data_IF_059487569485
#
_entry.id   IF_059487569485
#
_cell.length_a   1.000
_cell.length_b   1.000
_cell.length_c   1.000
_cell.angle_alpha   90.00
_cell.angle_beta   90.00
_cell.angle_gamma   90.00
#
_symmetry.space_group_name_H-M   'P 1'
#
loop_
_entity.id
_entity.type
_entity.pdbx_description
1 polymer ?
#
# COMPACT_ATOMS: atom_id res chain seq x y z
N UNK A 1 -12.16 -19.78 15.11
CA UNK A 1 -13.52 -18.63 15.64
C UNK A 1 -12.41 -17.67 15.50
N UNK A 2 -12.49 -16.33 15.23
CA UNK A 2 -11.86 -14.94 15.47
C UNK A 2 -12.77 -14.62 16.36
N UNK A 3 -11.82 -13.36 17.52
CA UNK A 3 -12.35 -13.05 19.05
C UNK A 3 -11.57 -12.10 18.97
N UNK A 4 -11.86 -10.24 19.17
CA UNK A 4 -11.54 -9.58 19.89
C UNK A 4 -11.38 -9.59 21.15
N UNK A 5 -9.98 -10.08 21.62
CA UNK A 5 -9.47 -9.83 22.46
C UNK A 5 -7.77 -9.75 22.87
N UNK A 6 -6.63 -9.40 23.72
CA UNK A 6 -5.52 -9.61 23.71
C UNK A 6 -4.98 -10.77 23.77
N UNK A 7 -3.66 -11.19 23.35
CA UNK A 7 -3.11 -12.16 23.52
C UNK A 7 -3.45 -13.12 24.95
N UNK A 8 -2.80 -12.25 26.13
CA UNK A 8 -2.79 -12.65 27.14
C UNK A 8 -4.24 -13.45 27.61
N UNK A 9 -5.48 -12.13 27.04
CA UNK A 9 -6.59 -12.33 27.74
C UNK A 9 -7.40 -13.79 27.25
N UNK A 10 -6.92 -13.86 25.94
CA UNK A 10 -6.83 -15.29 25.22
C UNK A 10 -6.32 -16.40 25.90
N UNK A 11 -5.26 -16.37 26.14
CA UNK A 11 -4.68 -17.71 27.01
C UNK A 11 -4.88 -17.50 28.30
N UNK A 12 -5.66 -16.53 28.83
CA UNK A 12 -6.04 -17.06 30.20
C UNK A 12 -7.75 -17.46 29.74
N UNK A 13 -8.50 -17.26 29.13
CA UNK A 13 -10.16 -17.72 28.61
C UNK A 13 -9.80 -19.21 27.81
N UNK A 14 -8.67 -19.57 27.78
CA UNK A 14 -8.53 -20.83 27.51
C UNK A 14 -7.92 -21.89 28.37
N UNK A 15 -7.54 -21.08 29.71
CA UNK A 15 -6.71 -22.10 30.99
C UNK A 15 -8.17 -21.74 31.84
N UNK A 16 -9.44 -21.22 31.07
CA UNK A 16 -10.46 -21.75 32.00
C UNK A 16 -11.08 -23.45 32.46
N UNK A 17 -11.26 -23.73 33.35
CA UNK A 17 -11.68 -25.38 33.73
C UNK A 17 -12.53 -25.79 32.54
N UNK A 18 -13.85 -25.12 32.27
CA UNK A 18 -14.52 -25.43 31.36
C UNK A 18 -14.24 -25.40 29.72
N UNK A 19 -12.77 -24.90 29.37
CA UNK A 19 -12.31 -24.80 27.99
C UNK A 19 -11.00 -25.07 27.83
N UNK A 20 -10.18 -25.53 29.11
CA UNK A 20 -8.82 -26.41 28.97
C UNK A 20 -8.76 -27.67 28.42
N UNK A 21 -7.96 -27.77 27.79
CA UNK A 21 -7.82 -28.68 26.73
C UNK A 21 -8.37 -29.05 25.73
N UNK A 22 -9.68 -28.56 25.53
CA UNK A 22 -11.03 -28.51 24.81
C UNK A 22 -10.59 -27.59 23.54
N UNK A 23 -10.03 -25.99 23.77
CA UNK A 23 -9.91 -24.94 22.81
C UNK A 23 -8.42 -24.33 23.51
N UNK A 24 -7.69 -24.04 22.08
CA UNK A 24 -6.37 -22.87 22.47
C UNK A 24 -6.47 -22.13 21.57
N UNK A 25 -5.21 -21.25 21.67
CA UNK A 25 -4.91 -20.15 20.85
C UNK A 25 -4.22 -20.48 19.60
N UNK A 26 -4.98 -20.39 18.19
CA UNK A 26 -4.89 -20.76 16.93
C UNK A 26 -3.54 -20.08 16.30
N UNK A 27 -4.07 -18.47 16.72
CA UNK A 27 -3.49 -17.40 15.60
C UNK A 27 -3.69 -16.25 16.64
N UNK A 28 -2.52 -15.57 16.50
CA UNK A 28 -2.34 -14.32 17.18
C UNK A 28 -2.32 -12.78 15.40
N UNK A 29 -3.26 -12.75 15.43
CA UNK A 29 -3.05 -11.37 14.74
C UNK A 29 -3.03 -10.48 14.51
N UNK A 30 -3.44 -9.73 15.71
CA UNK A 30 -2.61 -8.68 16.12
C UNK A 30 -2.99 -8.59 18.05
N UNK A 31 -2.96 -7.65 18.09
CA UNK A 31 -2.73 -6.63 19.74
C UNK A 31 -4.32 -7.36 20.25
N UNK A 32 -5.35 -6.68 19.59
CA UNK A 32 -6.68 -7.13 19.97
C UNK A 32 -7.24 -8.01 18.87
N UNK A 33 -6.64 -9.08 18.23
CA UNK A 33 -7.37 -10.12 17.16
C UNK A 33 -6.85 -11.35 16.73
N UNK A 34 -7.17 -12.10 17.76
CA UNK A 34 -6.74 -13.82 18.50
C UNK A 34 -7.64 -14.83 17.46
N UNK A 35 -7.44 -15.95 17.54
CA UNK A 35 -8.00 -16.67 16.46
C UNK A 35 -8.09 -18.08 17.54
N UNK A 36 -9.38 -18.63 18.25
CA UNK A 36 -9.68 -19.67 18.96
C UNK A 36 -9.63 -20.97 18.01
N UNK A 37 -8.94 -22.21 18.03
CA UNK A 37 -9.74 -23.25 17.91
C UNK A 37 -9.99 -24.75 18.44
N UNK A 38 -10.58 -25.34 18.19
CA UNK A 38 -10.85 -26.61 18.99
C UNK A 38 -11.86 -27.42 19.18
N UNK A 39 -12.50 -27.86 20.30
CA UNK A 39 -13.67 -28.89 20.08
C UNK A 39 -14.66 -27.61 19.64
N UNK A 40 -15.80 -28.26 18.54
CA UNK A 40 -16.86 -27.60 18.23
C UNK A 40 -18.00 -27.10 19.32
N UNK A 41 -18.41 -27.93 20.07
CA UNK A 41 -18.91 -27.97 21.25
C UNK A 41 -18.65 -26.78 22.18
N UNK A 42 -17.26 -26.86 22.10
CA UNK A 42 -16.65 -26.13 23.23
C UNK A 42 -16.48 -24.65 22.49
N UNK A 43 -16.08 -24.55 21.35
CA UNK A 43 -16.04 -23.02 20.88
C UNK A 43 -17.68 -22.25 20.75
N UNK A 44 -18.69 -23.33 20.74
CA UNK A 44 -20.25 -23.12 20.52
C UNK A 44 -20.21 -22.04 22.24
N UNK A 45 -20.25 -22.82 22.95
CA UNK A 45 -19.87 -22.63 24.61
C UNK A 45 -19.34 -21.27 24.43
N UNK A 46 -18.11 -21.30 24.13
CA UNK A 46 -16.71 -19.90 24.16
C UNK A 46 -17.82 -19.17 23.65
N UNK A 47 -18.29 -18.66 22.59
CA UNK A 47 -18.90 -17.72 21.58
C UNK A 47 -19.96 -17.43 22.62
N UNK A 48 -20.73 -18.35 23.38
CA UNK A 48 -21.95 -17.41 24.30
C UNK A 48 -21.33 -16.97 25.26
N UNK A 49 -20.40 -17.26 25.58
CA UNK A 49 -19.95 -16.74 27.07
C UNK A 49 -18.93 -15.11 26.52
N UNK A 50 -18.45 -15.32 25.72
CA UNK A 50 -17.89 -13.63 25.15
C UNK A 50 -18.95 -13.12 24.46
N UNK A 51 -20.02 -13.42 23.91
CA UNK A 51 -21.60 -12.75 23.12
C UNK A 51 -22.33 -12.16 24.60
N UNK A 52 -21.86 -12.74 25.74
CA UNK A 52 -22.92 -12.32 26.94
C UNK A 52 -21.77 -11.35 27.71
N UNK A 53 -20.39 -10.74 27.42
CA UNK A 53 -19.49 -10.32 27.82
C UNK A 53 -19.29 -8.80 26.88
N UNK A 54 -20.66 -8.93 25.38
CA UNK A 54 -20.05 -7.83 24.55
C UNK A 54 -18.64 -7.97 23.72
N UNK A 55 -18.04 -9.12 24.18
CA UNK A 55 -16.75 -9.39 23.18
C UNK A 55 -16.61 -9.74 21.71
N UNK A 56 -16.20 -9.38 20.57
CA UNK A 56 -16.28 -9.66 19.32
C UNK A 56 -16.00 -11.09 19.30
N UNK A 57 -16.84 -12.18 18.92
CA UNK A 57 -16.78 -13.68 18.44
C UNK A 57 -16.93 -14.05 17.42
N UNK A 58 -16.87 -14.33 15.90
CA UNK A 58 -17.46 -14.94 14.83
C UNK A 58 -16.44 -15.96 14.75
N UNK A 59 -17.45 -17.26 14.56
CA UNK A 59 -16.99 -18.53 14.17
C UNK A 59 -17.07 -18.35 12.79
N UNK A 60 -15.58 -19.11 12.05
CA UNK A 60 -15.31 -19.22 10.97
C UNK A 60 -15.70 -20.23 10.55
N UNK A 61 -15.96 -19.48 9.06
CA UNK A 61 -16.69 -21.00 8.28
C UNK A 61 -15.60 -22.25 7.73
N UNK A 62 -15.23 -23.05 8.65
CA UNK A 62 -13.93 -24.03 8.85
C UNK A 62 -14.42 -25.48 9.15
N UNK A 63 -14.27 -26.62 8.65
CA UNK A 63 -14.37 -27.81 8.92
C UNK A 63 -13.64 -28.72 9.52
N UNK A 64 -12.31 -27.91 9.97
CA UNK A 64 -11.32 -28.57 10.82
C UNK A 64 -10.54 -27.53 11.75
N UNK A 65 -10.52 -28.16 12.83
CA UNK A 65 -9.75 -27.18 13.92
C UNK A 65 -8.27 -27.05 13.55
N UNK A 66 -7.81 -26.76 12.68
CA UNK A 66 -6.48 -26.30 12.56
C UNK A 66 -5.95 -25.40 13.64
N UNK A 67 -4.08 -25.59 13.97
CA UNK A 67 -3.29 -25.19 15.14
C UNK A 67 -4.31 -25.52 16.38
N UNK A 68 -5.13 -26.26 16.82
CA UNK A 68 -5.54 -26.77 17.26
C UNK A 68 -5.36 -28.61 18.00
N UNK A 69 -5.31 -29.24 18.95
CA UNK A 69 -5.06 -30.20 19.74
C UNK A 69 -5.30 -31.66 18.48
N UNK A 70 -6.81 -31.54 18.17
CA UNK A 70 -7.11 -32.30 16.80
C UNK A 70 -6.23 -32.33 15.87
N UNK A 71 -4.83 -31.45 15.65
CA UNK A 71 -3.39 -31.70 14.64
C UNK A 71 -2.42 -32.67 14.95
N UNK A 72 -2.84 -32.96 16.08
CA UNK A 72 -1.55 -33.86 17.36
C UNK A 72 -1.43 -35.25 16.16
N UNK A 73 -2.71 -35.72 16.06
CA UNK A 73 -3.15 -37.24 15.79
C UNK A 73 -2.36 -37.34 13.85
N UNK A 74 -2.55 -36.08 13.45
CA UNK A 74 -2.24 -36.37 12.02
C UNK A 74 -0.93 -35.55 11.90
N UNK A 75 -0.12 -35.43 12.45
CA UNK A 75 1.30 -35.12 12.73
C UNK A 75 2.32 -36.08 12.41
N UNK A 76 2.15 -37.18 12.89
CA UNK A 76 3.10 -38.41 12.09
C UNK A 76 3.08 -38.53 10.90
N UNK A 77 1.41 -38.94 10.43
CA UNK A 77 1.21 -39.15 8.65
C UNK A 77 1.66 -38.05 8.06
N UNK A 78 1.42 -37.12 8.38
CA UNK A 78 1.91 -35.97 7.64
C UNK A 78 3.36 -36.06 7.55
N UNK A 79 4.18 -35.90 8.81
CA UNK A 79 5.78 -35.78 8.72
C UNK A 79 6.39 -36.96 8.02
N UNK A 80 5.46 -38.41 7.50
CA UNK A 80 6.17 -38.81 7.10
C UNK A 80 5.57 -38.97 5.81
N UNK A 81 4.60 -38.04 5.14
CA UNK A 81 4.23 -38.24 4.19
C UNK A 81 5.17 -36.90 3.15
N UNK A 82 5.26 -35.83 3.67
CA UNK A 82 6.45 -34.72 3.45
C UNK A 82 7.66 -35.57 3.29
N UNK A 83 8.45 -35.95 4.54
CA UNK A 83 9.71 -37.04 4.12
C UNK A 83 9.61 -37.68 2.88
N UNK A 84 8.12 -38.81 2.29
CA UNK A 84 8.30 -39.33 1.21
C UNK A 84 8.25 -38.59 0.28
N UNK A 85 7.73 -37.02 0.11
CA UNK A 85 7.60 -36.42 -0.91
C UNK A 85 8.81 -35.34 -1.65
N UNK A 86 9.75 -35.86 -0.66
CA UNK A 86 11.34 -35.19 -0.58
C UNK A 86 11.27 -33.81 -0.97
N UNK A 87 10.52 -32.50 -0.68
CA UNK A 87 10.42 -31.11 -0.53
C UNK A 87 11.74 -30.91 -0.50
N UNK A 88 12.61 -30.41 -1.36
CA UNK A 88 13.27 -29.49 -1.03
C UNK A 88 13.28 -27.84 -1.37
N UNK A 89 13.22 -27.34 -0.56
CA UNK A 89 12.83 -25.59 -1.07
C UNK A 89 14.57 -25.03 -2.08
N UNK A 90 14.14 -24.82 -3.13
CA UNK A 90 14.30 -23.72 -4.10
C UNK A 90 14.68 -22.41 -3.57
N UNK A 91 16.10 -22.71 -2.41
CA UNK A 91 16.55 -21.09 -2.14
C UNK A 91 17.36 -20.45 -3.41
N UNK A 92 17.03 -18.82 -3.42
CA UNK A 92 17.89 -18.51 -4.56
C UNK A 92 17.22 -18.42 -5.84
N UNK A 93 16.30 -19.60 -6.10
CA UNK A 93 16.01 -19.30 -7.92
C UNK A 93 15.15 -17.86 -8.44
N UNK A 94 15.12 -17.19 -7.48
CA UNK A 94 14.44 -15.59 -7.89
C UNK A 94 15.52 -14.95 -8.17
N UNK A 95 16.36 -14.81 -7.74
CA UNK A 95 17.94 -14.11 -8.07
C UNK A 95 18.15 -12.69 -7.09
N UNK A 96 16.88 -12.32 -6.17
CA UNK A 96 16.76 -11.58 -5.44
C UNK A 96 16.54 -11.40 -3.90
N UNK A 97 16.46 -10.21 -3.10
CA UNK A 97 16.81 -10.69 -1.63
C UNK A 97 15.37 -10.44 -1.24
N UNK A 98 14.40 -11.69 -1.44
CA UNK A 98 12.93 -11.93 -0.91
C UNK A 98 13.51 -12.33 0.40
N UNK A 99 12.93 -11.63 1.21
CA UNK A 99 13.41 -11.50 2.50
C UNK A 99 11.72 -12.27 3.41
N UNK A 100 11.63 -13.41 4.38
CA UNK A 100 10.40 -13.96 4.30
C UNK A 100 10.75 -14.03 6.22
N UNK A 101 9.55 -13.70 6.68
CA UNK A 101 9.53 -13.94 8.06
C UNK A 101 7.91 -14.87 8.59
N UNK A 102 8.78 -15.60 9.58
CA UNK A 102 8.10 -17.08 9.80
C UNK A 102 7.18 -16.58 10.56
N UNK A 103 5.98 -16.94 10.81
CA UNK A 103 4.96 -16.62 12.12
C UNK A 103 4.59 -18.33 12.64
N UNK A 104 5.61 -19.20 12.60
CA UNK A 104 5.70 -20.34 13.31
C UNK A 104 6.19 -20.25 14.54
N UNK A 105 7.74 -19.25 14.65
CA UNK A 105 8.25 -19.38 16.04
C UNK A 105 8.70 -18.11 16.31
N UNK A 106 8.50 -17.99 17.47
CA UNK A 106 8.40 -16.77 18.14
C UNK A 106 9.98 -15.37 17.63
N UNK A 107 9.44 -14.40 18.26
CA UNK A 107 10.75 -13.26 17.81
C UNK A 107 12.11 -13.67 18.67
N UNK A 108 11.81 -14.33 19.74
CA UNK A 108 13.16 -14.74 20.59
C UNK A 108 13.58 -16.00 19.59
N UNK A 109 13.25 -16.82 19.38
CA UNK A 109 13.91 -17.82 18.18
C UNK A 109 14.52 -17.09 16.89
N UNK A 110 13.93 -16.33 16.80
CA UNK A 110 14.87 -15.17 15.86
C UNK A 110 14.92 -15.74 14.26
N UNK A 111 13.88 -16.79 13.64
CA UNK A 111 14.36 -17.54 12.19
C UNK A 111 13.89 -16.48 11.40
N UNK A 112 14.72 -15.11 11.31
CA UNK A 112 14.03 -14.43 10.40
C UNK A 112 15.27 -15.08 9.14
N UNK A 113 14.58 -15.31 7.84
CA UNK A 113 15.47 -15.79 6.77
C UNK A 113 17.24 -15.10 6.51
N UNK A 114 17.74 -14.46 7.29
CA UNK A 114 19.33 -14.15 7.47
C UNK A 114 19.49 -15.47 8.29
N UNK A 115 18.59 -15.92 8.82
CA UNK A 115 19.35 -17.70 9.28
C UNK A 115 18.81 -18.68 8.54
N UNK A 116 19.14 -19.69 7.85
CA UNK A 116 18.99 -20.74 6.83
C UNK A 116 18.01 -21.53 7.54
N UNK A 117 16.78 -21.20 7.47
CA UNK A 117 16.01 -21.79 8.01
C UNK A 117 15.73 -23.64 7.41
N UNK A 118 16.19 -24.86 7.77
CA UNK A 118 15.32 -25.42 6.49
C UNK A 118 14.16 -25.99 6.46
N UNK A 119 12.96 -25.42 5.33
CA UNK A 119 11.98 -25.24 5.01
C UNK A 119 12.26 -26.70 4.77
N UNK A 120 12.23 -27.68 5.85
CA UNK A 120 12.43 -29.27 5.68
C UNK A 120 10.53 -29.42 6.39
N UNK A 121 10.37 -30.62 6.13
CA UNK A 121 9.31 -31.83 6.66
C UNK A 121 9.00 -30.98 7.93
N UNK A 122 10.03 -30.46 8.88
CA UNK A 122 9.57 -30.61 10.23
C UNK A 122 9.29 -28.89 10.41
N UNK A 123 9.50 -27.85 9.66
CA UNK A 123 8.83 -26.85 9.56
C UNK A 123 7.00 -26.57 9.17
N UNK A 124 7.10 -27.49 8.45
CA UNK A 124 5.13 -27.70 7.64
C UNK A 124 4.74 -28.47 8.42
N UNK A 125 5.24 -29.40 9.80
CA UNK A 125 4.44 -29.74 10.53
C UNK A 125 4.29 -29.04 11.61
N UNK A 126 5.32 -28.25 12.17
CA UNK A 126 5.18 -27.42 12.99
C UNK A 126 4.30 -26.41 13.07
N UNK A 127 4.34 -25.38 11.36
CA UNK A 127 3.28 -25.14 10.87
C UNK A 127 1.83 -25.36 11.04
N UNK A 128 1.51 -26.47 10.72
CA UNK A 128 0.06 -27.08 10.97
C UNK A 128 -0.58 -26.79 12.64
N UNK A 129 0.90 -27.59 13.37
CA UNK A 129 0.38 -27.79 14.79
C UNK A 129 0.44 -26.61 15.68
N UNK A 130 1.45 -25.82 15.53
CA UNK A 130 2.10 -24.52 16.23
C UNK A 130 0.60 -23.47 16.13
N UNK A 131 0.73 -22.15 16.85
CA UNK A 131 0.20 -21.31 16.65
C UNK A 131 0.54 -20.64 15.91
N UNK A 132 -0.35 -19.77 14.87
CA UNK A 132 0.30 -18.97 13.96
C UNK A 132 0.53 -17.57 14.62
N UNK A 133 1.85 -17.01 14.81
CA UNK A 133 2.11 -15.66 15.59
C UNK A 133 2.38 -14.44 14.48
N UNK A 134 0.99 -14.51 13.49
CA UNK A 134 1.19 -13.15 12.38
C UNK A 134 1.49 -11.91 12.81
N UNK A 135 0.88 -11.85 14.01
CA UNK A 135 1.36 -10.07 14.70
C UNK A 135 2.98 -10.12 14.34
N UNK A 136 3.58 -11.22 15.08
CA UNK A 136 5.56 -11.00 15.89
C UNK A 136 5.75 -10.85 14.30
N UNK A 137 5.43 -12.01 13.20
CA UNK A 137 5.92 -11.98 12.00
C UNK A 137 5.71 -10.47 11.19
N UNK A 138 4.74 -9.97 11.18
CA UNK A 138 4.71 -8.22 10.79
C UNK A 138 5.85 -7.69 11.20
N UNK A 139 5.98 -7.65 13.09
CA UNK A 139 6.79 -6.68 13.98
C UNK A 139 8.06 -6.99 13.21
N UNK A 140 8.38 -8.23 13.63
CA UNK A 140 9.88 -8.66 12.82
C UNK A 140 10.39 -7.79 11.46
N UNK A 141 9.55 -7.96 10.66
CA UNK A 141 9.65 -7.55 8.97
C UNK A 141 10.07 -5.69 9.44
N UNK A 142 8.50 -5.32 9.89
CA UNK A 142 8.98 -3.73 10.07
C UNK A 142 10.62 -2.86 11.06
N UNK A 143 10.72 -4.10 11.98
CA UNK A 143 11.50 -3.47 12.82
C UNK A 143 13.23 -4.07 11.90
N UNK A 144 12.98 -4.49 10.99
CA UNK A 144 14.46 -4.87 9.83
C UNK A 144 14.75 -3.94 9.01
N UNK A 145 13.32 -4.06 8.17
CA UNK A 145 13.34 -3.27 6.62
C UNK A 145 12.09 -2.15 6.43
N UNK A 146 12.36 -1.14 5.67
CA UNK A 146 11.22 -0.18 5.34
C UNK A 146 10.57 -0.77 4.21
N UNK A 147 8.92 0.02 4.26
CA UNK A 147 8.10 -1.13 3.33
C UNK A 147 7.37 0.35 2.66
N UNK A 148 7.20 0.22 1.38
CA UNK A 148 6.35 1.55 1.03
C UNK A 148 4.71 0.99 0.94
N UNK A 149 4.72 -0.24 0.77
CA UNK A 149 3.10 -0.77 0.50
C UNK A 149 2.81 -1.83 1.07
N UNK A 150 1.80 -3.06 1.43
CA UNK A 150 1.27 -4.27 2.07
C UNK A 150 0.43 -4.68 1.22
N UNK A 151 0.64 -5.50 0.50
CA UNK A 151 -0.21 -6.61 -0.63
C UNK A 151 -0.86 -7.71 0.48
N UNK A 152 -2.22 -8.11 0.38
CA UNK A 152 -2.42 -9.29 1.09
C UNK A 152 -3.09 -10.14 -0.10
N UNK A 153 -1.73 -11.28 -0.19
CA UNK A 153 -1.80 -12.22 -1.41
C UNK A 153 -2.59 -13.30 -1.09
N UNK A 154 -4.26 -13.73 -1.59
CA UNK A 154 -5.03 -14.42 -1.30
C UNK A 154 -6.06 -14.16 -1.85
N UNK A 155 -7.21 -15.36 -1.79
CA UNK A 155 -8.73 -15.29 -2.24
C UNK A 155 -9.46 -13.30 -2.12
N UNK A 156 -9.34 -13.43 -0.68
CA UNK A 156 -9.60 -12.12 -0.43
C UNK A 156 -9.44 -11.61 0.90
N UNK A 157 -9.24 -10.50 1.08
CA UNK A 157 -8.31 -9.63 2.06
C UNK A 157 -9.24 -9.88 3.72
N UNK A 158 -9.21 -11.17 4.20
CA UNK A 158 -9.41 -11.41 5.10
C UNK A 158 -8.35 -10.66 6.95
N UNK A 159 -7.40 -10.29 6.21
CA UNK A 159 -6.30 -10.28 7.32
C UNK A 159 -6.03 -8.46 7.20
N UNK A 160 -6.66 -7.47 6.97
CA UNK A 160 -6.55 -6.38 6.18
C UNK A 160 -6.55 -5.62 7.91
N UNK A 161 -7.83 -5.87 8.71
CA UNK A 161 -7.71 -5.32 9.86
C UNK A 161 -6.55 -5.66 10.98
N UNK A 162 -6.28 -6.98 11.40
CA UNK A 162 -4.89 -6.98 12.22
C UNK A 162 -3.77 -6.78 11.74
N UNK A 163 -3.41 -6.90 10.31
CA UNK A 163 -2.01 -6.69 9.38
C UNK A 163 -2.03 -4.88 9.72
N UNK A 164 -3.00 -4.16 9.31
CA UNK A 164 -3.18 -2.38 9.74
C UNK A 164 -2.56 -2.67 10.90
N UNK A 165 -3.33 -2.78 11.85
CA UNK A 165 -3.14 -2.60 13.29
C UNK A 165 -1.94 -3.21 13.77
N UNK A 166 -1.72 -4.14 13.61
CA UNK A 166 -0.24 -4.37 13.47
C UNK A 166 1.42 -3.27 13.09
N UNK A 167 0.75 -3.53 11.57
CA UNK A 167 1.72 -2.32 11.33
C UNK A 167 1.82 -0.61 12.21
N UNK A 168 0.28 -0.28 12.36
CA UNK A 168 0.35 1.30 12.37
C UNK A 168 0.68 1.03 14.33
N UNK A 169 1.01 0.08 15.29
CA UNK A 169 1.33 0.40 16.18
C UNK A 169 2.07 -0.01 16.13
N UNK A 170 3.43 -0.78 15.25
CA UNK A 170 4.70 -0.78 15.15
C UNK A 170 5.41 0.72 14.42
N UNK A 171 4.90 1.59 13.51
CA UNK A 171 5.46 2.65 13.02
C UNK A 171 4.74 3.38 13.56
N UNK A 172 3.47 3.72 14.08
CA UNK A 172 2.89 4.68 14.30
C UNK A 172 2.23 5.59 12.97
N UNK A 173 2.44 5.07 12.05
CA UNK A 173 0.97 5.36 11.03
C UNK A 173 0.62 4.31 10.08
N UNK A 174 -0.06 4.40 9.12
CA UNK A 174 -0.30 3.54 8.03
C UNK A 174 0.45 3.38 7.17
N UNK A 175 0.74 2.18 6.51
CA UNK A 175 0.83 2.13 5.38
C UNK A 175 0.46 1.58 4.24
N UNK A 176 0.01 1.84 3.50
CA UNK A 176 -0.90 1.26 2.04
C UNK A 176 -0.86 0.15 1.86
N UNK A 177 -2.31 -0.01 2.04
CA UNK A 177 -3.04 -1.33 1.79
C UNK A 177 -3.85 -2.17 0.79
N UNK A 178 -3.68 -3.31 0.14
CA UNK A 178 -4.28 -4.03 -0.52
C UNK A 178 -4.29 -5.61 -0.78
N UNK A 179 -5.38 -5.95 -1.11
CA UNK A 179 -6.27 -7.04 -1.05
C UNK A 179 -5.44 -7.28 -2.79
N UNK A 180 -5.35 -8.33 -3.14
CA UNK A 180 -4.69 -8.97 -4.17
C UNK A 180 -6.26 -9.51 -5.21
N UNK A 181 -7.09 -10.10 -4.10
CA UNK A 181 -8.05 -10.35 -4.54
C UNK A 181 -9.09 -10.48 -3.87
N UNK A 182 -11.04 -10.47 -4.27
CA UNK A 182 -11.98 -10.27 -3.39
C UNK A 182 -13.14 -11.12 -4.13
N UNK A 183 -13.90 -11.49 -2.56
CA UNK A 183 -14.52 -12.54 -2.78
C UNK A 183 -15.63 -12.27 -3.36
N UNK A 184 -16.14 -12.80 -4.24
CA UNK A 184 -17.72 -12.55 -5.04
C UNK A 184 -17.09 -11.40 -6.13
N UNK A 185 -15.87 -11.37 -6.59
CA UNK A 185 -15.45 -9.98 -7.36
C UNK A 185 -14.87 -10.79 -8.64
N UNK A 186 -14.50 -10.30 -9.96
CA UNK A 186 -14.17 -10.22 -10.64
C UNK A 186 -12.37 -10.69 -10.59
N UNK A 187 -12.04 -12.14 -10.97
CA UNK A 187 -10.68 -11.96 -10.42
C UNK A 187 -9.69 -11.05 -11.15
N UNK A 188 -9.84 -10.74 -12.21
CA UNK A 188 -8.89 -10.10 -13.44
C UNK A 188 -9.20 -8.66 -12.77
N UNK A 189 -9.92 -8.23 -12.95
CA UNK A 189 -10.46 -6.62 -11.96
C UNK A 189 -9.50 -6.44 -11.05
N UNK A 190 -9.55 -7.17 -9.66
CA UNK A 190 -9.41 -7.33 -8.62
C UNK A 190 -7.74 -7.42 -8.75
N UNK A 191 -7.17 -8.24 -9.37
CA UNK A 191 -5.65 -8.45 -9.43
C UNK A 191 -5.26 -7.07 -10.71
N UNK A 192 -5.73 -6.46 -11.56
CA UNK A 192 -5.53 -5.43 -12.34
C UNK A 192 -5.83 -4.06 -11.39
N UNK A 193 -6.50 -4.34 -10.67
CA UNK A 193 -6.73 -3.00 -9.44
C UNK A 193 -5.85 -3.14 -8.42
N UNK A 194 -5.30 -4.39 -8.11
CA UNK A 194 -4.15 -4.07 -7.18
C UNK A 194 -2.76 -3.98 -7.85
N UNK A 195 -2.73 -3.93 -9.39
CA UNK A 195 -1.60 -3.32 -9.99
C UNK A 195 -1.91 -1.97 -10.16
N UNK A 196 -2.74 -1.48 -10.26
CA UNK A 196 -3.14 -0.21 -10.71
C UNK A 196 -2.67 0.52 -9.10
N UNK A 197 -2.64 -0.29 -7.91
CA UNK A 197 -2.46 -0.01 -6.48
C UNK A 197 -1.09 0.59 -6.18
N UNK A 198 0.14 -0.58 -7.06
CA UNK A 198 1.03 -0.67 -6.75
C UNK A 198 2.13 0.56 -7.74
N UNK A 199 1.30 1.16 -8.85
CA UNK A 199 1.40 1.76 -9.74
C UNK A 199 1.38 3.52 -9.35
N UNK A 200 0.15 3.32 -9.09
CA UNK A 200 -0.03 4.87 -8.14
C UNK A 200 0.55 4.95 -6.90
N UNK A 201 1.18 3.91 -5.98
CA UNK A 201 1.71 4.29 -4.72
C UNK A 201 3.24 4.20 -4.55
N UNK A 202 4.02 3.19 -5.65
CA UNK A 202 5.29 3.72 -5.80
C UNK A 202 5.65 5.15 -6.77
N UNK A 203 6.25 5.77 -6.10
CA UNK A 203 7.23 6.95 -6.87
C UNK A 203 8.89 6.37 -7.14
N UNK A 204 8.94 5.77 -7.92
CA UNK A 204 10.06 5.26 -8.79
C UNK A 204 10.40 5.43 -10.17
N UNK A 205 11.87 6.14 -10.45
CA UNK A 205 12.14 6.35 -12.09
C UNK A 205 11.29 4.90 -12.55
N UNK A 206 11.92 3.83 -12.02
CA UNK A 206 11.87 2.46 -13.12
C UNK A 206 10.11 2.09 -12.61
N UNK A 207 9.38 2.25 -14.28
CA UNK A 207 7.97 1.28 -13.77
C UNK A 207 7.94 -0.11 -12.82
N UNK A 208 7.28 -0.21 -11.80
CA UNK A 208 7.65 -1.21 -10.63
C UNK A 208 6.51 -1.99 -10.89
N UNK A 209 5.89 -2.09 -11.88
CA UNK A 209 5.00 -3.03 -13.04
C UNK A 209 5.34 -3.41 -14.14
N UNK A 210 5.28 -4.36 -14.32
CA UNK A 210 5.34 -4.98 -16.42
C UNK A 210 4.12 -5.19 -16.72
N UNK A 211 3.35 -4.17 -17.56
CA UNK A 211 1.89 -3.95 -18.24
C UNK A 211 1.74 -5.18 -18.87
N UNK A 212 3.16 -5.15 -19.81
CA UNK A 212 3.39 -5.77 -20.76
C UNK A 212 3.73 -7.73 -20.86
N UNK A 213 4.25 -7.45 -19.78
CA UNK A 213 3.88 -9.27 -18.71
C UNK A 213 2.71 -9.80 -18.20
N UNK A 214 1.87 -9.01 -17.39
CA UNK A 214 1.23 -9.40 -16.97
C UNK A 214 -0.35 -9.28 -18.22
N UNK A 215 -0.10 -8.65 -19.24
CA UNK A 215 -1.06 -8.88 -20.51
C UNK A 215 -0.53 -10.55 -21.26
N UNK A 216 0.46 -10.63 -21.65
CA UNK A 216 1.50 -12.21 -21.66
C UNK A 216 0.72 -13.16 -20.98
N UNK A 217 0.80 -12.69 -19.53
CA UNK A 217 0.33 -13.98 -18.62
C UNK A 217 -1.36 -14.13 -18.73
N UNK A 218 -2.32 -13.17 -19.32
CA UNK A 218 -3.65 -13.43 -18.97
C UNK A 218 -4.08 -13.58 -20.29
N UNK A 219 -3.53 -13.03 -21.63
CA UNK A 219 -3.74 -13.73 -23.07
C UNK A 219 -2.98 -14.49 -23.49
N UNK A 220 -1.92 -15.13 -23.06
CA UNK A 220 -0.87 -15.70 -23.53
C UNK A 220 0.24 -15.04 -24.56
N UNK A 221 1.31 -16.22 -24.88
CA UNK A 221 2.37 -15.40 -25.87
C UNK A 221 1.78 -14.60 -26.91
N UNK A 222 0.82 -15.55 -27.34
CA UNK A 222 0.39 -14.73 -28.77
C UNK A 222 -0.67 -13.58 -28.57
N UNK A 223 -0.16 -12.63 -27.43
CA UNK A 223 -1.12 -11.56 -26.96
C UNK A 223 -1.04 -10.51 -28.08
N UNK A 224 -1.74 -10.12 -28.53
CA UNK A 224 -2.28 -8.58 -29.27
C UNK A 224 -1.26 -7.25 -28.60
N UNK A 225 -0.12 -7.15 -29.18
CA UNK A 225 0.15 -5.92 -28.91
C UNK A 225 -0.39 -4.59 -29.40
N UNK A 226 -0.22 -3.72 -27.70
CA UNK A 226 -1.54 -2.48 -28.41
C UNK A 226 -0.57 -1.48 -28.72
N UNK A 227 -1.83 -0.87 -29.40
CA UNK A 227 -0.84 0.20 -30.58
C UNK A 227 -1.21 1.61 -29.52
N UNK A 228 -0.65 2.15 -29.54
CA UNK A 228 -0.76 3.61 -28.76
C UNK A 228 -2.00 4.37 -29.93
N UNK A 229 -3.12 4.47 -28.87
CA UNK A 229 -4.13 5.34 -29.38
C UNK A 229 -3.98 6.59 -29.46
N UNK A 230 -4.01 7.23 -31.04
CA UNK A 230 -4.14 8.54 -31.30
C UNK A 230 -5.19 9.24 -31.05
N UNK A 231 -5.00 10.52 -31.33
CA UNK A 231 -6.05 11.57 -30.88
C UNK A 231 -6.83 11.33 -29.29
N UNK A 232 -6.07 11.16 -28.50
CA UNK A 232 -6.53 11.64 -27.29
C UNK A 232 -6.20 12.64 -26.67
N UNK A 233 -6.91 13.64 -25.94
CA UNK A 233 -6.80 14.71 -25.33
C UNK A 233 -5.38 15.12 -24.80
N UNK A 234 -4.37 15.89 -25.20
CA UNK A 234 -3.28 16.24 -24.56
C UNK A 234 -3.41 16.36 -23.19
N UNK A 235 -2.19 16.48 -22.65
CA UNK A 235 -2.16 16.89 -20.92
C UNK A 235 -2.45 17.65 -20.79
N UNK A 236 -3.58 17.71 -19.56
CA UNK A 236 -3.95 19.15 -19.09
C UNK A 236 -3.27 20.00 -18.50
N UNK A 237 -2.43 20.74 -19.10
CA UNK A 237 -1.62 21.80 -18.02
C UNK A 237 -2.84 22.80 -16.72
N UNK A 238 -2.60 22.63 -15.92
CA UNK A 238 -3.37 23.50 -15.27
C UNK A 238 -2.89 25.09 -15.18
N UNK A 239 -3.64 25.91 -15.64
CA UNK A 239 -3.90 27.38 -16.51
C UNK A 239 -4.32 28.16 -15.44
N UNK A 240 -4.83 27.88 -14.35
CA UNK A 240 -5.75 28.59 -13.41
C UNK A 240 -5.24 29.74 -12.95
N UNK A 241 -3.78 29.66 -13.23
CA UNK A 241 -2.86 30.82 -12.70
C UNK A 241 -1.76 31.40 -14.05
N UNK A 242 -2.22 32.74 -13.95
CA UNK A 242 -1.49 33.51 -14.99
C UNK A 242 -0.31 32.73 -14.76
N UNK A 243 0.47 32.94 -15.36
CA UNK A 243 1.97 32.56 -16.34
C UNK A 243 2.91 34.00 -15.60
N UNK A 244 1.92 34.64 -16.89
CA UNK A 244 2.74 36.38 -16.96
C UNK A 244 2.66 37.11 -15.94
N UNK A 245 3.79 37.49 -15.45
CA UNK A 245 4.18 38.73 -14.54
C UNK A 245 4.65 39.85 -15.62
N UNK A 246 3.41 40.58 -16.29
CA UNK A 246 3.65 41.71 -16.90
C UNK A 246 4.24 42.85 -16.12
N UNK A 247 5.35 43.92 -16.12
CA UNK A 247 5.63 44.61 -15.61
C UNK A 247 4.57 45.80 -15.84
N UNK A 248 4.23 46.87 -14.75
CA UNK A 248 2.81 48.02 -14.73
C UNK A 248 3.71 48.72 -16.72
N UNK A 249 4.73 48.78 -16.41
CA UNK A 249 5.74 49.36 -17.97
C UNK A 249 5.22 48.75 -18.97
N UNK A 250 5.04 47.66 -19.25
CA UNK A 250 5.54 46.39 -19.93
C UNK A 250 3.70 46.96 -20.45
N UNK A 251 2.88 46.64 -19.80
CA UNK A 251 1.65 46.61 -19.64
C UNK A 251 0.98 47.97 -20.24
N UNK A 252 1.32 48.86 -19.36
CA UNK A 252 0.77 50.02 -20.51
C UNK A 252 1.59 50.89 -21.69
N UNK A 253 2.81 49.96 -22.08
CA UNK A 253 3.56 50.11 -23.50
C UNK A 253 2.31 49.23 -24.54
N UNK A 254 1.96 47.93 -24.27
CA UNK A 254 1.52 47.39 -24.61
C UNK A 254 0.04 47.23 -24.95
N UNK A 255 -0.72 47.96 -24.36
CA UNK A 255 -2.46 48.15 -23.87
C UNK A 255 -2.23 49.87 -24.31
N UNK A 256 -1.49 50.19 -24.75
CA UNK A 256 -1.70 51.65 -25.10
C UNK A 256 -2.70 51.74 -25.82
N UNK A 257 -3.66 52.87 -25.92
CA UNK A 257 -4.76 53.25 -26.95
C UNK A 257 -4.51 54.95 -27.18
N UNK A 258 -3.91 55.27 -26.83
CA UNK A 258 -3.23 57.00 -27.10
C UNK A 258 -2.36 57.09 -28.52
N UNK A 259 -2.61 57.78 -29.52
CA UNK A 259 -1.60 58.19 -30.02
C UNK A 259 -0.40 58.83 -29.91
N UNK A 260 0.98 58.47 -30.27
CA UNK A 260 2.38 59.26 -30.00
C UNK A 260 2.19 60.70 -30.67
N UNK A 261 2.34 61.64 -29.32
CA UNK A 261 2.72 62.59 -29.72
C UNK A 261 4.06 63.28 -30.01
N UNK A 262 4.36 64.29 -31.24
CA UNK A 262 5.18 64.41 -31.40
C UNK A 262 6.58 65.41 -30.44
N UNK A 263 6.33 65.75 -29.80
CA UNK A 263 6.42 66.64 -28.15
C UNK A 263 6.76 65.69 -27.16
N UNK A 264 5.55 65.15 -26.61
CA UNK A 264 5.43 64.57 -25.81
C UNK A 264 5.76 63.06 -25.28
N UNK A 265 6.06 62.77 -26.11
CA UNK A 265 5.83 61.23 -26.83
C UNK A 265 4.80 60.25 -26.46
N UNK A 266 4.75 59.04 -25.55
CA UNK A 266 4.12 58.54 -25.13
C UNK A 266 3.88 58.27 -23.06
N UNK A 267 2.36 58.63 -23.23
CA UNK A 267 1.98 58.30 -21.36
C UNK A 267 2.39 57.31 -20.84
N UNK A 268 3.41 57.62 -19.89
CA UNK A 268 3.86 56.45 -19.40
C UNK A 268 3.42 55.69 -17.86
N UNK A 269 2.56 56.41 -17.28
CA UNK A 269 1.92 56.00 -16.22
C UNK A 269 0.47 57.15 -16.32
N UNK A 270 -0.86 55.97 -15.57
CA UNK A 270 -2.00 56.93 -15.51
C UNK A 270 -2.62 56.79 -14.24
N UNK A 271 -3.18 57.91 -13.70
CA UNK A 271 -4.42 58.18 -12.79
C UNK A 271 -4.66 57.69 -11.40
N UNK A 272 -3.17 58.08 -10.69
CA UNK A 272 -3.30 57.98 -8.98
C UNK A 272 -2.73 59.52 -8.47
N UNK A 273 -2.64 60.57 -8.95
CA UNK A 273 -2.26 62.05 -8.48
C UNK A 273 -2.25 62.59 -9.45
N UNK A 274 -2.22 64.11 -8.80
CA UNK A 274 -2.42 65.42 -9.88
C UNK A 274 -1.00 66.22 -10.63
N UNK A 275 -0.27 64.81 -11.09
CA UNK A 275 0.86 64.41 -11.79
C UNK A 275 0.50 63.74 -13.20
N UNK A 276 1.07 64.13 -14.44
CA UNK A 276 0.73 63.26 -15.57
C UNK A 276 2.97 63.46 -15.80
N UNK A 277 3.22 61.63 -16.21
CA UNK A 277 4.34 61.75 -16.97
C UNK A 277 4.07 61.23 -18.23
N UNK A 278 4.63 61.80 -19.06
CA UNK A 278 5.65 61.20 -20.34
C UNK A 278 6.86 61.42 -20.97
N UNK A 279 6.80 60.32 -21.59
CA UNK A 279 7.87 59.72 -22.02
C UNK A 279 8.54 59.89 -23.92
N UNK A 280 9.28 60.67 -23.66
CA UNK A 280 9.62 61.21 -25.41
C UNK A 280 11.22 60.78 -25.52
N UNK A 281 11.79 59.96 -26.30
CA UNK A 281 13.09 60.45 -26.37
C UNK A 281 13.26 60.83 -28.21
N UNK A 282 13.65 62.03 -27.93
CA UNK A 282 13.47 63.08 -29.04
C UNK A 282 14.93 62.78 -30.10
N UNK A 283 14.62 62.08 -30.98
CA UNK A 283 15.64 62.15 -32.31
C UNK A 283 15.65 63.12 -33.55
N UNK A 284 16.94 64.22 -33.60
CA UNK A 284 16.57 64.99 -34.62
C UNK A 284 16.14 64.18 -36.20
N UNK A 285 16.14 63.15 -36.81
CA UNK A 285 15.78 62.70 -37.22
C UNK A 285 14.24 62.50 -37.63
N UNK A 286 13.30 62.47 -36.31
CA UNK A 286 11.90 62.27 -35.98
C UNK A 286 11.29 63.79 -35.83
N UNK A 287 12.09 64.78 -35.41
CA UNK A 287 11.40 65.81 -35.54
C UNK A 287 12.38 67.10 -36.23
N UNK A 288 12.08 67.16 -37.26
CA UNK A 288 12.30 67.83 -38.39
C UNK A 288 13.06 69.61 -37.95
N UNK A 289 11.56 70.24 -37.77
CA UNK A 289 11.86 71.62 -37.28
C UNK A 289 13.02 71.86 -36.11
N UNK A 290 12.84 70.49 -34.85
CA UNK A 290 14.39 70.65 -34.47
C UNK A 290 15.68 71.27 -34.68
N UNK A 291 15.75 70.96 -36.18
CA UNK A 291 17.24 70.97 -36.36
C UNK A 291 17.52 71.85 -36.44
N UNK A 292 16.64 72.85 -36.65
CA UNK A 292 16.84 74.77 -36.64
C UNK A 292 17.60 74.87 -35.11
N UNK A 293 17.25 74.68 -34.12
CA UNK A 293 17.45 75.11 -32.99
C UNK A 293 18.90 74.62 -32.70
N UNK A 294 19.69 75.69 -33.02
CA UNK A 294 21.25 75.32 -33.06
C UNK A 294 21.93 76.35 -32.29
N UNK A 295 22.54 76.33 -30.74
CA UNK A 295 23.36 77.54 -30.11
C UNK A 295 25.05 77.57 -30.99
#
# INVERSE_FOLDING_TARGET
MAVGMAPGDAESFCQQPRFFGRIRVAAKNSNSSITLSGDSKAIGEAKRVLDEKEVFARILKVGNAYHSHHMESIREPYLASLKGADIKPKRNCLGGACNWYSSVYDLAKDKSMTTPIPFEHTYWTDNMTNPVLFSDAIISAINKESFDLTLEVGPHPALRGPATESIKDVLGSSLPYHGVLERNEDALNTFSSALGFVWKSIDSPTPPIDFAGFRRACDGPDCIIPRVQKGLPPYPWDHDKPMLKESKKSRAWRTRRTPFDELLGYLTSSRKNREVHWRNILRLGDVEWLQGHQF
#
